data_IF_684813207881
#
_entry.id   IF_684813207881
#
_cell.length_a   1.000
_cell.length_b   1.000
_cell.length_c   1.000
_cell.angle_alpha   90.00
_cell.angle_beta   90.00
_cell.angle_gamma   90.00
#
_symmetry.space_group_name_H-M   'P 1'
#
loop_
_entity.id
_entity.type
_entity.pdbx_description
1 polymer ?
#
# COMPACT_ATOMS: atom_id res chain seq x y z
N UNK A 1 -50.17 44.09 -30.61
CA UNK A 1 -49.76 43.15 -31.09
C UNK A 1 -48.53 43.13 -29.59
N UNK A 2 -48.80 41.97 -28.78
CA UNK A 2 -47.68 41.72 -27.41
C UNK A 2 -46.38 40.75 -28.08
N UNK A 3 -45.79 41.30 -27.89
CA UNK A 3 -44.14 40.66 -28.03
C UNK A 3 -44.38 39.66 -27.13
N UNK A 4 -43.60 38.80 -27.84
CA UNK A 4 -43.66 37.29 -27.37
C UNK A 4 -42.02 37.14 -26.69
N UNK A 5 -41.61 37.09 -24.86
CA UNK A 5 -40.45 36.55 -24.48
C UNK A 5 -40.06 35.47 -25.52
N UNK A 6 -38.07 35.34 -25.15
CA UNK A 6 -37.54 34.27 -25.81
C UNK A 6 -37.50 32.95 -24.34
N UNK A 7 -37.90 32.02 -24.80
CA UNK A 7 -37.75 30.95 -24.00
C UNK A 7 -36.64 30.99 -23.70
N UNK A 8 -35.98 30.68 -22.06
CA UNK A 8 -34.94 30.67 -22.04
C UNK A 8 -34.38 28.88 -22.00
N UNK A 9 -33.62 28.57 -23.01
CA UNK A 9 -33.25 27.36 -22.75
C UNK A 9 -32.60 26.74 -21.50
N UNK A 10 -33.49 25.54 -21.24
CA UNK A 10 -32.96 24.83 -20.40
C UNK A 10 -31.88 24.31 -20.26
N UNK A 11 -31.02 24.47 -18.81
CA UNK A 11 -29.78 24.03 -19.26
C UNK A 11 -30.01 22.36 -19.17
N UNK A 12 -29.06 22.08 -19.85
CA UNK A 12 -29.56 20.29 -19.88
C UNK A 12 -29.46 19.40 -18.40
N UNK A 13 -30.29 18.91 -18.30
CA UNK A 13 -30.20 18.40 -16.76
C UNK A 13 -28.98 17.31 -17.13
N UNK A 14 -28.30 17.29 -16.15
CA UNK A 14 -26.99 16.71 -15.66
C UNK A 14 -27.17 14.95 -15.72
N UNK A 15 -27.04 14.44 -16.78
CA UNK A 15 -27.30 12.85 -17.19
C UNK A 15 -26.06 12.42 -16.04
N UNK A 16 -27.41 12.21 -14.32
CA UNK A 16 -26.81 11.14 -13.54
C UNK A 16 -25.36 10.29 -14.06
N UNK A 17 -24.87 10.17 -14.49
CA UNK A 17 -23.52 9.49 -15.10
C UNK A 17 -24.19 7.68 -13.54
N UNK A 18 -24.42 6.63 -14.44
CA UNK A 18 -24.15 5.60 -13.16
C UNK A 18 -23.45 5.00 -12.99
N UNK A 19 -23.14 4.92 -11.76
CA UNK A 19 -22.19 4.58 -11.08
C UNK A 19 -22.73 2.96 -10.68
N UNK A 20 -21.78 2.49 -10.72
CA UNK A 20 -21.97 1.26 -10.94
C UNK A 20 -20.86 0.65 -9.39
N UNK A 21 -20.61 2.29 -8.93
CA UNK A 21 -19.65 1.76 -7.44
C UNK A 21 -20.82 1.49 -6.32
N UNK A 22 -20.43 0.83 -5.18
CA UNK A 22 -21.41 0.89 -3.72
C UNK A 22 -21.38 2.64 -3.63
N UNK A 23 -22.26 2.67 -2.69
CA UNK A 23 -22.81 3.83 -2.37
C UNK A 23 -21.30 4.05 -1.39
N UNK A 24 -20.92 5.23 -1.08
CA UNK A 24 -19.81 5.91 -0.09
C UNK A 24 -20.30 7.50 -0.16
N UNK A 25 -20.12 7.41 1.31
CA UNK A 25 -21.02 9.23 1.49
C UNK A 25 -20.01 9.68 2.90
N UNK A 26 -19.44 8.75 3.38
CA UNK A 26 -18.58 9.31 4.40
C UNK A 26 -17.41 10.23 3.89
N UNK A 27 -16.87 10.54 3.34
CA UNK A 27 -15.75 11.21 2.40
C UNK A 27 -16.62 12.41 2.54
N UNK A 28 -18.07 12.86 2.02
CA UNK A 28 -18.37 14.05 2.20
C UNK A 28 -18.95 14.72 3.20
N UNK A 29 -18.72 14.17 4.26
CA UNK A 29 -18.86 14.67 5.85
C UNK A 29 -17.29 15.36 6.36
N UNK A 30 -18.06 16.72 6.85
CA UNK A 30 -16.56 17.56 7.25
C UNK A 30 -15.99 16.75 7.71
N UNK A 31 -13.98 16.93 8.06
CA UNK A 31 -13.69 16.40 8.74
C UNK A 31 -13.46 16.60 10.14
N UNK A 32 -13.35 15.33 10.93
CA UNK A 32 -13.27 15.76 12.85
C UNK A 32 -12.30 15.40 13.28
N UNK A 33 -11.88 16.37 14.27
CA UNK A 33 -10.95 15.98 15.12
C UNK A 33 -10.09 14.67 15.47
N UNK A 34 -11.07 13.58 15.20
CA UNK A 34 -11.17 12.27 15.50
C UNK A 34 -9.22 11.55 15.32
N UNK A 35 -8.28 11.35 15.52
CA UNK A 35 -7.61 10.43 14.84
C UNK A 35 -7.60 9.28 13.74
N UNK A 36 -8.59 8.54 14.37
CA UNK A 36 -9.37 7.34 13.70
C UNK A 36 -9.95 8.08 12.25
N UNK A 37 -10.52 9.46 12.09
CA UNK A 37 -11.03 9.80 11.14
C UNK A 37 -9.77 10.46 10.07
N UNK A 38 -8.82 10.82 10.72
CA UNK A 38 -7.61 11.25 9.81
C UNK A 38 -7.19 10.23 9.46
N UNK A 39 -6.99 8.60 9.95
CA UNK A 39 -6.66 7.01 9.13
C UNK A 39 -7.40 7.23 7.97
N UNK A 40 -8.73 7.20 8.36
CA UNK A 40 -10.40 6.74 7.41
C UNK A 40 -9.57 7.79 5.60
N UNK A 41 -9.61 8.74 6.13
CA UNK A 41 -9.39 9.99 5.18
C UNK A 41 -7.98 10.17 4.59
N UNK A 42 -6.70 8.75 4.97
CA UNK A 42 -5.59 9.14 4.41
C UNK A 42 -5.55 8.90 2.98
N UNK A 43 -6.43 7.75 2.71
CA UNK A 43 -6.53 7.15 1.16
C UNK A 43 -7.39 8.41 0.26
N UNK A 44 -8.04 9.79 0.97
CA UNK A 44 -8.67 10.14 0.10
C UNK A 44 -8.15 11.11 -1.03
N UNK A 45 -7.94 10.58 -2.31
CA UNK A 45 -6.46 11.08 -2.89
C UNK A 45 -7.49 12.27 -3.40
N UNK A 46 -6.54 13.07 -4.69
CA UNK A 46 -7.41 14.06 -5.39
C UNK A 46 -8.95 13.84 -6.15
N UNK A 47 -9.75 14.72 -5.88
CA UNK A 47 -11.34 14.36 -6.24
C UNK A 47 -11.06 13.57 -7.77
N UNK A 48 -10.47 14.49 -8.14
CA UNK A 48 -10.07 14.31 -10.04
C UNK A 48 -9.79 12.21 -9.89
N UNK A 49 -9.39 11.64 -9.35
CA UNK A 49 -8.93 10.16 -9.46
C UNK A 49 -10.51 9.61 -9.35
N UNK A 50 -11.59 10.16 -8.78
CA UNK A 50 -13.09 9.36 -8.68
C UNK A 50 -13.74 9.25 -10.00
N UNK A 51 -13.39 10.13 -10.89
CA UNK A 51 -14.26 10.16 -11.99
C UNK A 51 -13.74 10.03 -13.18
N UNK A 52 -14.44 9.40 -14.04
CA UNK A 52 -13.75 9.09 -15.86
C UNK A 52 -13.47 10.39 -15.88
N UNK A 53 -12.47 10.16 -17.05
CA UNK A 53 -12.14 11.52 -17.76
C UNK A 53 -12.87 11.43 -19.02
N UNK A 54 -12.69 12.36 -19.61
CA UNK A 54 -12.95 12.51 -21.42
C UNK A 54 -11.62 12.03 -21.94
N UNK A 55 -12.14 11.91 -23.52
CA UNK A 55 -10.63 12.01 -24.50
C UNK A 55 -10.17 13.18 -24.65
N UNK A 56 -10.11 14.34 -24.05
CA UNK A 56 -9.33 15.23 -23.93
C UNK A 56 -8.34 15.57 -22.78
N UNK A 57 -8.07 14.16 -21.87
CA UNK A 57 -6.90 14.33 -21.08
C UNK A 57 -6.39 13.07 -21.28
N UNK A 58 -6.00 13.11 -22.96
CA UNK A 58 -4.83 12.11 -23.31
C UNK A 58 -3.57 12.61 -22.65
N UNK A 59 -2.90 11.58 -21.41
CA UNK A 59 -1.96 11.50 -21.01
C UNK A 59 -0.47 11.13 -21.50
N UNK A 60 -0.78 10.90 -22.86
CA UNK A 60 0.30 10.18 -24.14
C UNK A 60 0.91 9.15 -23.23
N UNK A 61 2.00 8.93 -23.74
CA UNK A 61 2.74 7.72 -23.87
C UNK A 61 2.67 7.23 -22.16
N UNK A 62 2.98 6.06 -21.90
CA UNK A 62 3.76 5.40 -20.31
C UNK A 62 4.46 5.99 -19.97
N UNK A 63 4.27 6.71 -18.85
CA UNK A 63 6.04 7.09 -18.35
C UNK A 63 6.74 6.03 -17.92
N UNK A 64 7.89 6.37 -17.64
CA UNK A 64 8.79 5.11 -16.75
C UNK A 64 9.21 5.90 -15.79
N UNK A 65 8.70 5.11 -14.73
CA UNK A 65 9.50 5.47 -13.06
C UNK A 65 10.37 4.93 -12.46
N UNK A 66 11.47 5.43 -12.22
CA UNK A 66 12.84 5.05 -12.57
C UNK A 66 13.00 4.85 -10.66
N UNK A 67 13.58 3.78 -10.68
CA UNK A 67 13.83 2.37 -9.27
C UNK A 67 14.51 3.16 -8.05
N UNK A 68 15.70 4.26 -8.25
CA UNK A 68 16.52 4.31 -7.61
C UNK A 68 15.98 5.29 -6.97
N UNK A 69 14.79 6.05 -7.66
CA UNK A 69 13.84 7.30 -6.89
C UNK A 69 13.17 6.71 -5.42
N UNK A 70 12.29 5.29 -5.71
CA UNK A 70 11.89 4.24 -4.84
C UNK A 70 12.87 4.04 -3.72
N UNK A 71 13.88 3.92 -4.09
CA UNK A 71 14.87 3.51 -3.06
C UNK A 71 15.18 4.54 -2.25
N UNK A 72 15.36 5.64 -2.71
CA UNK A 72 15.55 6.77 -1.90
C UNK A 72 14.61 7.11 -0.81
N UNK A 73 13.57 7.03 -1.79
CA UNK A 73 12.16 7.37 -0.96
C UNK A 73 11.82 6.34 0.57
N UNK A 74 11.88 5.58 -0.10
CA UNK A 74 12.07 3.95 1.03
C UNK A 74 13.06 4.57 2.02
N UNK A 75 14.54 4.49 1.65
CA UNK A 75 15.52 4.84 3.30
C UNK A 75 15.04 6.31 3.16
N UNK A 76 14.91 7.03 2.81
CA UNK A 76 14.65 8.39 3.42
C UNK A 76 13.66 8.37 4.74
N UNK A 77 12.38 7.86 4.26
CA UNK A 77 11.39 7.35 5.35
C UNK A 77 11.69 6.48 6.70
N UNK A 78 12.10 5.18 5.66
CA UNK A 78 11.72 3.69 6.84
C UNK A 78 12.72 3.60 8.10
N UNK A 79 14.59 4.53 7.15
CA UNK A 79 15.52 3.83 8.34
C UNK A 79 15.65 4.54 9.52
N UNK A 80 14.91 5.75 9.78
CA UNK A 80 14.94 6.38 11.57
C UNK A 80 15.23 5.82 12.34
N UNK A 81 14.17 4.75 12.60
CA UNK A 81 13.75 4.05 13.60
C UNK A 81 15.37 3.14 13.83
N UNK A 82 16.26 2.45 12.93
CA UNK A 82 17.57 1.87 12.81
C UNK A 82 18.44 2.82 13.16
N UNK A 83 18.45 3.81 12.46
CA UNK A 83 19.57 5.13 12.98
C UNK A 83 19.19 5.33 13.98
N UNK A 84 17.73 6.04 14.93
CA UNK A 84 17.68 6.04 16.13
C UNK A 84 18.17 4.70 17.15
N UNK A 85 18.10 4.23 16.93
CA UNK A 85 18.35 2.66 17.67
C UNK A 85 20.14 2.76 17.93
N UNK A 86 20.70 3.06 16.62
CA UNK A 86 22.10 2.89 16.73
C UNK A 86 22.77 4.19 17.33
N UNK A 87 22.58 5.21 16.73
CA UNK A 87 22.77 6.15 17.72
C UNK A 87 22.62 6.42 19.21
N UNK A 88 21.33 5.47 19.83
CA UNK A 88 21.33 5.65 20.84
C UNK A 88 22.07 4.39 21.65
N UNK A 89 22.56 3.20 21.06
CA UNK A 89 23.29 2.08 22.07
C UNK A 89 24.76 3.25 21.65
N UNK A 90 25.02 3.36 20.57
CA UNK A 90 26.50 3.67 20.27
C UNK A 90 26.92 4.84 20.95
N UNK A 91 26.32 6.31 21.01
CA UNK A 91 26.86 7.36 21.70
C UNK A 91 26.27 7.30 23.51
N UNK A 92 25.53 6.50 24.01
CA UNK A 92 24.99 6.63 24.85
C UNK A 92 25.00 5.77 25.87
N UNK A 93 24.87 5.46 27.14
CA UNK A 93 24.92 4.22 27.98
C UNK A 93 23.73 3.34 28.35
N UNK A 94 23.32 3.81 27.29
CA UNK A 94 21.43 3.68 27.60
C UNK A 94 21.04 2.09 26.76
N UNK A 95 21.19 0.85 27.26
CA UNK A 95 20.92 -0.95 26.92
C UNK A 95 19.74 -1.02 26.70
N UNK A 96 18.85 -1.54 25.88
CA UNK A 96 17.61 -2.09 25.72
C UNK A 96 17.26 -3.73 26.21
N UNK A 97 17.60 -3.74 27.71
CA UNK A 97 17.36 -5.12 28.01
C UNK A 97 16.62 -5.57 29.16
N UNK A 98 15.93 -4.26 29.40
CA UNK A 98 14.79 -4.68 29.93
C UNK A 98 13.58 -4.41 29.63
N UNK A 99 12.51 -5.22 29.76
CA UNK A 99 11.16 -5.45 29.26
C UNK A 99 10.37 -4.39 28.87
N UNK A 100 10.20 -3.41 29.80
CA UNK A 100 9.83 -2.02 29.69
C UNK A 100 10.49 -1.34 28.53
N UNK A 101 11.83 -0.78 28.38
CA UNK A 101 12.94 -0.56 27.16
C UNK A 101 12.77 -1.73 25.99
N UNK A 102 12.27 -2.21 25.90
CA UNK A 102 11.61 -3.60 24.71
C UNK A 102 10.06 -3.19 24.31
N UNK A 103 9.44 -2.81 24.93
CA UNK A 103 7.97 -2.24 25.09
C UNK A 103 8.22 -0.99 24.23
N UNK A 104 8.96 -0.40 24.60
CA UNK A 104 9.11 1.67 24.36
C UNK A 104 9.90 1.58 23.00
N UNK A 105 10.40 0.73 22.75
CA UNK A 105 11.50 0.13 21.64
C UNK A 105 9.76 -0.06 20.70
N UNK A 106 9.31 -1.19 20.65
CA UNK A 106 8.28 -1.32 19.82
C UNK A 106 7.51 -0.11 18.93
N UNK A 107 6.92 0.50 20.64
CA UNK A 107 5.77 1.74 20.29
C UNK A 107 6.41 2.76 19.42
N UNK A 108 8.04 2.58 19.41
CA UNK A 108 8.95 4.25 18.30
C UNK A 108 8.86 3.45 17.22
N UNK A 109 9.32 1.95 17.28
CA UNK A 109 9.15 1.39 15.59
C UNK A 109 7.58 1.23 15.00
N UNK A 110 6.88 1.19 16.19
CA UNK A 110 5.00 1.62 15.26
C UNK A 110 5.20 2.98 15.16
N UNK A 111 5.11 3.76 15.93
CA UNK A 111 4.82 5.35 15.34
C UNK A 111 5.63 5.83 14.21
N UNK A 112 6.79 5.27 13.93
CA UNK A 112 7.50 5.73 12.63
C UNK A 112 7.09 5.14 11.57
N UNK A 113 6.79 3.63 11.83
CA UNK A 113 6.05 3.23 10.87
C UNK A 113 4.84 3.58 10.17
N UNK A 114 4.19 3.65 11.64
CA UNK A 114 2.77 4.54 10.84
C UNK A 114 3.06 6.13 10.00
N UNK A 115 3.93 7.01 10.50
CA UNK A 115 4.65 8.03 9.83
C UNK A 115 4.72 7.84 8.27
N UNK A 116 5.86 6.61 8.27
CA UNK A 116 6.11 5.86 6.61
C UNK A 116 4.97 5.93 5.52
N UNK A 117 3.91 5.02 6.40
CA UNK A 117 2.93 4.48 5.57
C UNK A 117 1.71 5.23 5.32
N UNK A 118 1.69 6.84 6.24
CA UNK A 118 1.27 8.13 5.69
C UNK A 118 2.49 8.60 4.76
N UNK A 119 3.86 8.39 4.64
CA UNK A 119 3.97 9.10 3.40
C UNK A 119 4.01 7.90 2.01
N UNK A 120 4.22 6.85 2.35
CA UNK A 120 3.59 6.02 0.90
C UNK A 120 2.13 6.62 0.51
N UNK A 121 1.21 6.60 1.09
CA UNK A 121 -0.04 7.14 0.59
C UNK A 121 -0.18 8.38 0.29
N UNK A 122 0.85 10.30 0.74
CA UNK A 122 0.96 11.06 0.35
C UNK A 122 1.74 11.14 -1.57
N UNK A 123 2.87 9.45 -1.08
CA UNK A 123 3.45 9.55 -2.53
C UNK A 123 2.47 9.11 -3.72
N UNK A 124 1.34 8.28 -3.01
CA UNK A 124 0.69 7.61 -3.89
C UNK A 124 -0.11 8.52 -4.77
N UNK A 125 -1.15 8.86 -3.88
CA UNK A 125 -1.95 10.39 -4.48
C UNK A 125 -1.34 11.30 -5.21
N UNK A 126 0.23 11.95 -5.24
CA UNK A 126 1.00 12.77 -5.64
C UNK A 126 1.45 12.22 -6.92
N UNK A 127 1.75 10.89 -7.32
CA UNK A 127 1.58 10.19 -8.56
C UNK A 127 0.33 9.71 -9.56
N UNK A 128 -0.76 9.54 -8.90
CA UNK A 128 -2.16 9.36 -9.16
C UNK A 128 -2.42 10.83 -9.97
N UNK A 129 -1.79 11.89 -9.52
CA UNK A 129 -2.25 13.13 -10.22
C UNK A 129 -1.16 13.33 -10.76
N UNK A 130 0.06 13.11 -11.07
CA UNK A 130 1.11 13.11 -11.99
C UNK A 130 0.72 12.28 -13.31
N UNK A 131 0.63 11.10 -12.86
CA UNK A 131 0.96 10.60 -14.16
C UNK A 131 -0.69 9.39 -14.60
N UNK A 132 -1.63 10.43 -13.69
CA UNK A 132 -2.94 9.22 -13.78
C UNK A 132 -2.96 8.37 -13.35
N UNK A 133 -4.35 7.41 -13.41
CA UNK A 133 -4.83 6.28 -13.09
C UNK A 133 -4.72 5.22 -14.41
N UNK A 134 -4.76 3.84 -14.49
CA UNK A 134 -4.78 3.04 -15.46
C UNK A 134 -6.32 3.25 -15.92
N UNK A 135 -6.68 3.32 -17.32
CA UNK A 135 -8.33 3.58 -17.65
C UNK A 135 -8.86 4.52 -16.64
N UNK A 136 -8.36 5.61 -16.79
CA UNK A 136 -9.06 6.84 -16.63
C UNK A 136 -9.62 7.35 -16.70
N UNK A 137 -9.96 6.98 -18.36
CA UNK A 137 -11.09 7.47 -19.14
C UNK A 137 -12.48 6.92 -19.32
N UNK A 138 -12.34 5.65 -18.64
CA UNK A 138 -13.27 4.62 -18.96
C UNK A 138 -13.99 4.84 -17.33
N UNK A 139 -13.16 4.95 -16.47
CA UNK A 139 -13.78 4.40 -14.58
C UNK A 139 -12.96 5.30 -13.69
N UNK A 140 -12.91 6.19 -12.65
CA UNK A 140 -11.77 6.43 -12.16
C UNK A 140 -12.27 5.46 -10.86
N UNK A 141 -11.18 5.88 -9.72
CA UNK A 141 -10.87 4.92 -8.51
C UNK A 141 -12.12 4.58 -7.87
N UNK A 142 -12.08 3.06 -7.76
CA UNK A 142 -12.83 2.99 -6.55
C UNK A 142 -13.26 3.50 -5.06
N UNK A 143 -13.86 3.62 -4.27
CA UNK A 143 -13.85 4.44 -2.94
C UNK A 143 -14.52 3.54 -1.90
N UNK A 144 -14.18 3.19 -0.79
CA UNK A 144 -14.72 2.45 0.34
C UNK A 144 -16.04 2.57 0.72
N UNK A 145 -16.71 1.10 0.39
CA UNK A 145 -18.15 1.67 0.47
C UNK A 145 -18.57 1.95 2.03
N UNK A 146 -20.11 2.79 2.70
CA UNK A 146 -20.38 3.14 3.65
C UNK A 146 -20.22 1.77 4.57
N UNK A 147 -20.90 1.18 4.35
CA UNK A 147 -20.93 -0.93 5.02
C UNK A 147 -19.61 -1.17 5.45
N UNK A 148 -18.43 -0.59 4.80
CA UNK A 148 -16.91 -1.49 5.35
C UNK A 148 -15.87 -0.31 5.20
N UNK A 149 -16.58 0.64 5.78
CA UNK A 149 -15.46 1.79 6.31
C UNK A 149 -14.42 1.32 7.56
N UNK A 150 -15.28 1.09 8.42
CA UNK A 150 -14.97 0.92 10.11
C UNK A 150 -13.91 -0.50 9.77
N UNK A 151 -14.24 -1.33 8.89
CA UNK A 151 -13.89 -2.49 8.91
C UNK A 151 -12.60 -2.40 8.58
N UNK A 152 -12.47 -1.50 7.17
CA UNK A 152 -10.98 -1.27 6.31
C UNK A 152 -10.24 -0.28 7.13
N UNK A 153 -10.64 0.63 7.55
CA UNK A 153 -9.94 1.41 8.67
C UNK A 153 -9.40 0.20 9.86
N UNK A 154 -10.22 -0.15 10.84
CA UNK A 154 -9.60 -1.12 11.32
C UNK A 154 -8.71 -2.19 11.23
N UNK A 155 -8.96 -2.83 9.68
CA UNK A 155 -7.68 -4.04 9.18
C UNK A 155 -6.52 -2.83 9.01
N UNK A 156 -6.42 -1.97 8.39
CA UNK A 156 -5.68 -0.81 7.91
C UNK A 156 -4.49 -1.01 9.59
N UNK A 157 -5.00 -0.22 10.68
CA UNK A 157 -4.46 -0.27 12.14
C UNK A 157 -3.57 -1.88 12.43
N UNK A 158 -5.12 -2.85 12.57
CA UNK A 158 -4.53 -4.12 12.44
C UNK A 158 -3.34 -3.97 11.17
N UNK A 159 -3.15 -4.31 10.59
CA UNK A 159 -1.97 -4.77 9.51
C UNK A 159 -0.89 -3.66 10.14
N UNK A 160 -0.83 -2.58 10.25
CA UNK A 160 0.44 -1.58 11.15
C UNK A 160 0.86 -2.34 12.02
N UNK A 161 -0.15 -2.89 13.17
CA UNK A 161 0.71 -3.30 14.17
C UNK A 161 1.05 -4.68 13.86
N UNK A 162 0.56 -5.59 12.97
CA UNK A 162 0.67 -6.92 13.48
C UNK A 162 2.28 -6.82 12.45
N UNK A 163 2.35 -6.23 11.59
CA UNK A 163 3.58 -5.85 10.53
C UNK A 163 4.56 -6.07 11.14
N UNK A 164 4.64 -4.60 12.46
CA UNK A 164 5.82 -4.23 13.38
C UNK A 164 6.17 -5.49 14.77
N UNK A 165 4.96 -5.64 15.23
CA UNK A 165 4.95 -7.10 16.49
C UNK A 165 5.63 -8.46 15.74
N UNK A 166 5.49 -8.57 14.64
CA UNK A 166 5.71 -9.76 13.78
C UNK A 166 6.92 -9.66 13.63
N UNK A 167 7.72 -8.47 13.27
CA UNK A 167 9.29 -8.24 13.06
C UNK A 167 9.91 -8.36 14.53
N UNK A 168 9.41 -7.88 15.66
CA UNK A 168 10.05 -8.18 16.94
C UNK A 168 9.60 -9.10 17.18
N UNK A 169 8.63 -10.11 17.11
CA UNK A 169 8.50 -11.87 17.08
C UNK A 169 9.87 -12.22 16.47
N UNK A 170 9.98 -12.39 15.23
CA UNK A 170 11.02 -12.97 14.55
C UNK A 170 12.77 -12.14 14.85
N UNK A 171 12.52 -11.19 14.76
CA UNK A 171 14.04 -10.47 14.92
C UNK A 171 14.61 -11.12 16.62
N UNK A 172 15.84 -11.88 16.39
CA UNK A 172 16.18 -12.19 17.78
C UNK A 172 17.20 -11.03 18.33
N UNK A 173 18.05 -10.48 17.49
CA UNK A 173 19.13 -9.24 18.19
C UNK A 173 18.68 -8.02 17.76
N UNK A 174 16.71 -7.73 18.54
CA UNK A 174 16.33 -6.56 18.53
C UNK A 174 16.51 -5.79 19.47
N UNK A 175 17.77 -6.16 20.21
CA UNK A 175 17.55 -5.04 21.47
C UNK A 175 19.63 -4.63 21.42
N UNK A 176 20.22 -5.31 20.50
CA UNK A 176 21.79 -5.25 19.92
C UNK A 176 21.63 -4.20 18.86
N UNK A 177 23.20 -3.79 18.77
CA UNK A 177 23.15 -3.22 17.39
C UNK A 177 22.54 -3.28 16.74
N UNK A 178 21.95 -2.43 15.66
CA UNK A 178 21.02 -2.63 13.99
C UNK A 178 22.59 -2.72 13.29
N UNK A 179 22.30 -4.12 12.65
CA UNK A 179 23.26 -4.51 11.14
C UNK A 179 22.84 -5.05 10.22
N UNK A 180 23.22 -3.54 9.13
CA UNK A 180 22.90 -4.15 7.88
C UNK A 180 24.26 -4.34 7.35
N UNK A 181 24.48 -4.75 5.95
CA UNK A 181 26.02 -5.23 5.65
C UNK A 181 25.44 -5.19 3.91
N UNK A 182 26.73 -5.15 2.83
CA UNK A 182 26.67 -4.68 1.61
C UNK A 182 25.20 -5.96 1.03
N UNK A 183 25.15 -6.83 1.89
CA UNK A 183 24.72 -8.09 1.33
C UNK A 183 22.82 -7.65 1.68
N UNK A 184 22.45 -6.78 2.54
CA UNK A 184 20.84 -6.43 2.87
C UNK A 184 20.44 -6.68 1.97
N UNK A 185 20.66 -5.43 0.45
CA UNK A 185 19.50 -5.15 -0.14
C UNK A 185 19.09 -7.00 -1.05
N UNK A 186 20.17 -7.51 -0.82
CA UNK A 186 20.19 -9.29 -1.79
C UNK A 186 19.16 -9.89 -1.35
N UNK A 187 19.29 -9.79 0.44
CA UNK A 187 18.24 -10.56 1.26
C UNK A 187 17.09 -10.22 1.33
N UNK A 188 16.62 -8.92 1.19
CA UNK A 188 15.83 -8.00 1.29
C UNK A 188 14.82 -8.92 -0.35
N UNK A 189 15.47 -8.44 -1.16
CA UNK A 189 15.35 -9.08 -2.72
C UNK A 189 14.68 -10.40 -2.52
N UNK A 190 15.79 -11.35 -1.64
CA UNK A 190 15.35 -12.96 -1.85
C UNK A 190 13.81 -13.17 -1.00
N UNK A 191 13.81 -11.94 -0.01
CA UNK A 191 12.45 -11.94 1.17
C UNK A 191 11.63 -11.98 0.28
N UNK A 192 11.55 -10.94 -0.42
CA UNK A 192 10.11 -9.87 -1.59
C UNK A 192 10.34 -11.50 -2.65
N UNK A 193 10.66 -12.05 -3.55
CA UNK A 193 10.70 -13.42 -4.05
C UNK A 193 10.04 -14.54 -2.97
N UNK A 194 10.48 -14.52 -1.91
CA UNK A 194 9.70 -15.93 -1.07
C UNK A 194 8.19 -15.35 -0.84
N UNK A 195 8.53 -14.34 -0.23
CA UNK A 195 6.75 -13.77 0.02
C UNK A 195 5.87 -13.82 -1.30
N UNK A 196 6.37 -13.15 -2.50
CA UNK A 196 5.77 -13.12 -3.62
C UNK A 196 5.34 -14.50 -4.05
N UNK A 197 6.66 -15.68 -4.44
CA UNK A 197 6.09 -17.05 -4.23
C UNK A 197 5.02 -17.32 -3.14
N UNK A 198 4.79 -17.60 -2.05
CA UNK A 198 3.81 -17.77 -1.56
C UNK A 198 2.45 -16.85 -1.55
N UNK A 199 2.36 -15.84 -1.86
CA UNK A 199 1.57 -15.19 -2.48
C UNK A 199 1.13 -15.93 -3.75
N UNK A 200 1.97 -15.79 -4.87
CA UNK A 200 1.22 -16.68 -5.78
C UNK A 200 0.85 -17.80 -5.68
N UNK A 201 1.07 -19.00 -4.75
CA UNK A 201 0.67 -20.08 -4.52
C UNK A 201 -0.63 -20.30 -4.35
N UNK A 202 -0.69 -19.50 -3.08
CA UNK A 202 -2.35 -19.19 -2.39
C UNK A 202 -3.24 -18.58 -3.53
N UNK A 203 -2.86 -17.31 -3.75
CA UNK A 203 -3.68 -16.70 -4.72
C UNK A 203 -4.09 -17.24 -6.00
N UNK A 204 -3.03 -17.84 -6.90
CA UNK A 204 -3.38 -18.85 -7.78
C UNK A 204 -4.51 -19.84 -7.52
N UNK A 205 -4.07 -20.36 -6.38
CA UNK A 205 -4.78 -21.77 -6.13
C UNK A 205 -6.07 -20.81 -5.74
N UNK A 206 -6.96 -19.70 -5.29
CA UNK A 206 -8.31 -19.65 -5.01
C UNK A 206 -8.94 -18.88 -6.16
N UNK A 207 -8.04 -18.91 -7.24
CA UNK A 207 -8.28 -18.50 -8.84
C UNK A 207 -8.78 -19.68 -9.70
N UNK A 208 -8.07 -21.29 -9.25
CA UNK A 208 -8.08 -22.12 -9.83
C UNK A 208 -9.38 -22.98 -9.61
N UNK A 209 -9.24 -22.95 -8.13
CA UNK A 209 -10.26 -23.72 -7.19
C UNK A 209 -11.93 -23.07 -6.65
N UNK A 210 -12.49 -23.61 -7.44
CA UNK A 210 -13.88 -22.66 -6.83
C UNK A 210 -14.03 -22.76 -5.34
N UNK A 211 -13.43 -24.59 -4.74
CA UNK A 211 -13.52 -24.32 -3.47
C UNK A 211 -12.81 -23.41 -2.47
N UNK A 212 -12.00 -22.48 -2.70
CA UNK A 212 -10.86 -21.86 -2.40
C UNK A 212 -11.49 -19.97 -2.46
N UNK A 213 -12.17 -20.16 -3.70
CA UNK A 213 -13.05 -18.44 -4.19
C UNK A 213 -13.13 -17.36 -2.61
N UNK A 214 -13.92 -18.20 -2.24
CA UNK A 214 -14.11 -17.29 -0.65
C UNK A 214 -13.34 -17.12 -0.29
N UNK A 215 -12.07 -17.17 -0.09
CA UNK A 215 -11.09 -16.72 0.83
C UNK A 215 -10.63 -15.61 0.05
N UNK A 216 -10.91 -15.40 -1.44
CA UNK A 216 -10.13 -13.83 -2.22
C UNK A 216 -11.24 -13.17 -2.84
N UNK A 217 -12.29 -13.91 -2.93
CA UNK A 217 -13.53 -13.18 -3.69
C UNK A 217 -13.70 -11.65 -3.14
N UNK A 218 -13.68 -11.15 -1.62
CA UNK A 218 -14.11 -9.90 -1.72
C UNK A 218 -13.05 -8.90 -1.71
N UNK A 219 -11.53 -9.42 -1.91
CA UNK A 219 -10.43 -8.77 -2.82
C UNK A 219 -10.87 -8.10 -3.62
N UNK A 220 -11.24 -8.80 -4.60
CA UNK A 220 -11.94 -8.88 -5.79
C UNK A 220 -13.00 -7.95 -6.25
N UNK A 221 -13.96 -7.67 -4.93
CA UNK A 221 -15.14 -6.56 -4.92
C UNK A 221 -14.78 -5.35 -5.72
N UNK A 222 -13.48 -4.91 -5.55
CA UNK A 222 -12.66 -3.59 -6.03
C UNK A 222 -12.27 -4.12 -7.59
N UNK A 223 -12.28 -2.96 -8.45
CA UNK A 223 -12.12 -3.27 -9.95
C UNK A 223 -10.81 -1.98 -10.24
N UNK A 224 -11.08 -1.11 -9.55
CA UNK A 224 -10.28 0.06 -9.84
C UNK A 224 -9.43 0.48 -8.38
N UNK A 225 -8.94 -0.71 -7.28
CA UNK A 225 -8.68 -0.43 -6.25
C UNK A 225 -7.67 1.12 -6.01
N UNK A 226 -7.43 1.80 -4.40
CA UNK A 226 -6.39 2.42 -4.05
C UNK A 226 -5.74 1.98 -3.39
N UNK A 227 -4.43 2.59 -2.32
CA UNK A 227 -4.06 1.74 -1.73
C UNK A 227 -4.92 1.91 -0.39
N UNK A 228 -5.66 2.01 0.19
CA UNK A 228 -5.93 1.38 0.83
C UNK A 228 -7.10 0.37 0.94
N UNK A 229 -7.62 0.15 -0.33
CA UNK A 229 -8.23 -0.87 -0.36
C UNK A 229 -7.57 -2.17 -0.71
N UNK A 230 -6.49 -2.23 -0.78
CA UNK A 230 -5.73 -3.15 -0.51
C UNK A 230 -5.99 -4.41 0.63
N UNK A 231 -6.49 -3.71 1.48
CA UNK A 231 -6.55 -4.15 3.10
C UNK A 231 -8.28 -4.78 2.60
N UNK A 232 -9.12 -4.23 1.45
CA UNK A 232 -10.38 -4.85 1.68
C UNK A 232 -10.58 -6.08 1.30
N UNK A 233 -10.48 -6.87 2.50
CA UNK A 233 -10.64 -8.69 2.28
C UNK A 233 -11.06 -9.45 3.16
N UNK A 234 -11.47 -10.71 3.64
CA UNK A 234 -12.15 -11.60 4.55
C UNK A 234 -11.07 -11.95 5.66
N UNK A 235 -11.31 -12.07 6.43
CA UNK A 235 -10.69 -12.26 7.91
C UNK A 235 -9.72 -13.74 7.64
N UNK A 236 -10.07 -14.43 6.50
CA UNK A 236 -9.25 -15.54 6.03
C UNK A 236 -7.60 -15.15 5.20
N UNK A 237 -8.13 -14.36 4.56
CA UNK A 237 -6.72 -13.59 3.51
C UNK A 237 -6.36 -12.81 4.28
N UNK A 238 -6.87 -11.86 5.27
CA UNK A 238 -6.23 -10.87 6.20
C UNK A 238 -4.97 -11.87 7.19
N UNK A 239 -5.37 -12.65 7.64
CA UNK A 239 -4.49 -13.67 7.99
C UNK A 239 -2.93 -14.41 7.69
N UNK A 240 -3.62 -14.30 6.36
CA UNK A 240 -2.28 -14.76 5.37
C UNK A 240 -1.68 -13.90 5.34
N UNK A 241 -1.77 -12.92 4.68
CA UNK A 241 -1.33 -12.00 3.52
C UNK A 241 -0.20 -10.87 4.98
N UNK A 242 -1.17 -10.80 6.11
CA UNK A 242 -0.36 -10.14 7.19
C UNK A 242 0.10 -10.94 7.95
N UNK A 243 0.31 -12.06 8.02
CA UNK A 243 1.02 -13.00 9.11
C UNK A 243 1.42 -14.01 8.80
N UNK A 244 1.07 -14.86 7.67
CA UNK A 244 1.19 -16.36 8.11
C UNK A 244 2.44 -16.41 6.27
N UNK A 245 2.20 -15.54 5.29
CA UNK A 245 3.07 -15.63 4.14
C UNK A 245 4.46 -14.85 4.79
N UNK A 246 4.48 -13.50 5.20
CA UNK A 246 5.72 -12.53 5.59
C UNK A 246 6.69 -13.78 6.85
N UNK A 247 5.76 -14.96 7.57
CA UNK A 247 6.26 -15.63 8.39
C UNK A 247 7.26 -16.84 7.52
N UNK A 248 6.38 -17.45 6.85
CA UNK A 248 6.62 -18.66 6.00
C UNK A 248 8.22 -17.86 5.15
N UNK A 249 7.75 -16.95 4.39
CA UNK A 249 8.86 -15.59 3.72
C UNK A 249 10.08 -15.93 3.97
N UNK A 250 10.20 -15.73 6.01
CA UNK A 250 10.95 -15.65 6.16
C UNK A 250 12.16 -16.72 7.06
N UNK A 251 11.39 -17.31 6.77
CA UNK A 251 11.73 -19.44 7.03
C UNK A 251 12.32 -19.50 6.01
N UNK A 252 12.16 -19.52 5.19
CA UNK A 252 12.84 -20.04 4.09
C UNK A 252 14.13 -19.21 3.51
N UNK A 253 13.98 -17.79 3.27
CA UNK A 253 15.37 -16.90 3.22
C UNK A 253 16.67 -16.96 4.31
N UNK A 254 17.74 -16.52 3.56
CA UNK A 254 18.61 -16.27 4.61
C UNK A 254 18.71 -15.98 5.76
N UNK A 255 19.19 -15.96 6.80
CA UNK A 255 19.09 -15.31 8.36
C UNK A 255 19.19 -13.74 8.04
N UNK A 256 18.23 -13.01 8.65
CA UNK A 256 18.37 -11.81 8.63
C UNK A 256 18.33 -11.22 9.98
N UNK A 257 18.95 -9.95 10.29
CA UNK A 257 18.89 -9.08 11.30
C UNK A 257 17.72 -8.79 11.36
N UNK A 258 17.30 -8.17 12.70
CA UNK A 258 16.33 -7.56 12.88
C UNK A 258 15.87 -6.00 12.06
N UNK A 259 17.17 -5.19 12.07
CA UNK A 259 17.05 -4.38 10.99
C UNK A 259 16.88 -4.63 9.48
N UNK A 260 17.28 -5.89 9.34
CA UNK A 260 16.94 -6.18 7.52
C UNK A 260 15.78 -6.69 7.79
N UNK A 261 15.25 -7.65 8.68
CA UNK A 261 13.42 -7.93 8.61
C UNK A 261 12.50 -6.75 8.43
N UNK A 262 13.35 -5.79 9.26
CA UNK A 262 12.48 -4.39 8.77
C UNK A 262 12.30 -3.64 7.88
N UNK A 263 13.19 -3.31 7.24
CA UNK A 263 14.18 -3.22 5.99
C UNK A 263 13.47 -3.85 5.03
N UNK A 264 12.77 -5.11 5.01
CA UNK A 264 12.17 -6.47 3.91
C UNK A 264 10.43 -5.38 3.86
N UNK A 265 9.95 -6.07 5.49
CA UNK A 265 8.49 -5.61 5.31
C UNK A 265 8.61 -3.85 5.55
N UNK A 266 9.50 -2.82 5.10
CA UNK A 266 9.04 -1.50 4.82
C UNK A 266 8.98 -1.83 3.27
N UNK A 267 9.70 -2.13 2.80
CA UNK A 267 9.89 -2.20 1.05
C UNK A 267 8.48 -3.44 0.85
N UNK A 268 8.07 -4.30 1.45
CA UNK A 268 7.18 -4.96 1.66
C UNK A 268 5.46 -4.02 1.48
N UNK A 269 5.75 -3.36 2.58
CA UNK A 269 4.64 -2.24 2.68
C UNK A 269 4.48 -0.90 1.67
N UNK A 270 5.62 -0.75 1.34
CA UNK A 270 5.61 0.07 -0.28
C UNK A 270 4.89 -0.30 -1.37
N UNK A 271 5.66 -1.79 -1.93
CA UNK A 271 5.08 -2.87 -2.96
C UNK A 271 3.81 -2.85 -3.07
N UNK A 272 3.37 -3.55 -2.12
CA UNK A 272 1.91 -3.34 -1.66
C UNK A 272 0.82 -2.45 -1.62
N UNK A 273 1.15 -1.16 -0.90
CA UNK A 273 0.44 -0.30 -1.17
C UNK A 273 0.47 0.92 -2.25
N UNK A 274 1.71 0.72 -2.91
CA UNK A 274 1.69 0.90 -4.57
C UNK A 274 1.24 0.61 -5.59
N UNK A 275 1.26 -0.97 -5.48
CA UNK A 275 0.91 -2.31 -6.10
C UNK A 275 -0.64 -1.96 -6.48
N UNK A 276 -1.25 -1.66 -5.54
CA UNK A 276 -2.96 -0.92 -5.24
C UNK A 276 -3.55 0.09 -5.86
N UNK A 277 -2.28 0.91 -6.24
CA UNK A 277 -2.22 2.91 -6.23
C UNK A 277 -3.68 2.85 -7.82
N UNK A 278 -3.11 1.75 -8.82
CA UNK A 278 -3.60 1.61 -10.12
C UNK A 278 -2.81 3.19 -10.74
N UNK A 279 -1.79 3.41 -10.46
CA UNK A 279 -1.10 4.60 -11.02
C UNK A 279 -0.99 4.06 -12.49
N UNK A 280 -0.84 4.69 -13.29
CA UNK A 280 -0.39 4.42 -14.90
C UNK A 280 1.06 4.86 -14.82
N UNK A 281 1.83 3.76 -15.19
CA UNK A 281 3.14 4.57 -15.37
C UNK A 281 3.80 2.42 -15.26
N UNK A 282 5.04 2.66 -15.82
CA UNK A 282 5.98 1.44 -15.80
C UNK A 282 6.61 2.00 -14.77
N UNK A 283 6.19 0.91 -13.32
CA UNK A 283 6.81 1.17 -11.61
C UNK A 283 7.28 0.16 -11.29
N UNK A 284 8.27 -0.53 -11.29
CA UNK A 284 8.72 -2.28 -11.33
C UNK A 284 8.90 -1.61 -9.72
N UNK A 285 9.15 -3.40 -9.17
CA UNK A 285 9.57 -3.08 -7.31
C UNK A 285 11.11 -2.60 -7.56
N UNK A 286 11.13 -1.76 -6.39
CA UNK A 286 12.35 -1.07 -6.00
C UNK A 286 13.60 -2.17 -5.77
N UNK A 287 13.83 -2.85 -5.39
CA UNK A 287 15.37 -3.46 -5.32
C UNK A 287 15.02 -4.86 -6.79
N UNK A 288 13.88 -5.81 -7.17
CA UNK A 288 14.21 -6.88 -7.89
C UNK A 288 13.66 -5.70 -9.15
N UNK A 289 13.34 -4.72 -9.71
CA UNK A 289 12.77 -4.48 -11.18
C UNK A 289 13.95 -4.36 -11.30
N UNK A 290 15.12 -3.64 -11.40
CA UNK A 290 16.24 -3.32 -11.84
C UNK A 290 16.86 -4.61 -12.58
N UNK A 291 16.75 -5.79 -11.75
CA UNK A 291 17.12 -6.98 -12.03
C UNK A 291 16.22 -7.84 -12.82
N UNK A 292 15.74 -7.88 -12.70
CA UNK A 292 14.12 -9.05 -13.19
C UNK A 292 13.69 -8.45 -14.63
N UNK A 293 13.90 -6.92 -14.59
CA UNK A 293 13.62 -6.65 -15.81
C UNK A 293 14.18 -6.93 -17.35
N UNK A 294 15.43 -6.94 -17.20
CA UNK A 294 16.62 -7.45 -18.32
C UNK A 294 15.78 -8.89 -18.86
N UNK A 295 14.85 -9.84 -17.90
CA UNK A 295 14.83 -11.35 -18.03
C UNK A 295 13.57 -11.49 -18.31
N UNK A 296 12.74 -10.13 -18.79
CA UNK A 296 11.39 -10.48 -18.76
C UNK A 296 10.48 -10.68 -17.28
N UNK A 297 10.63 -10.82 -16.25
CA UNK A 297 10.18 -10.87 -15.09
C UNK A 297 10.22 -9.97 -14.03
N UNK A 298 9.82 -9.00 -14.33
CA UNK A 298 9.53 -7.66 -13.57
C UNK A 298 7.89 -7.66 -13.37
N UNK A 299 7.42 -7.42 -12.42
CA UNK A 299 6.49 -7.30 -11.57
C UNK A 299 6.31 -5.48 -11.60
N UNK A 300 5.27 -4.80 -12.08
CA UNK A 300 4.73 -3.23 -12.76
C UNK A 300 3.36 -3.18 -11.71
N UNK A 301 3.51 -1.94 -11.39
CA UNK A 301 2.29 -1.60 -10.39
C UNK A 301 0.96 -1.58 -11.55
N UNK A 302 0.92 -1.53 -13.11
CA UNK A 302 -0.06 -2.12 -13.64
C UNK A 302 -0.87 -3.41 -13.57
N UNK A 303 0.11 -4.38 -13.39
CA UNK A 303 0.12 -5.78 -13.60
C UNK A 303 -1.27 -6.06 -12.21
N UNK A 304 -1.12 -5.24 -11.14
CA UNK A 304 -2.24 -5.59 -10.73
C UNK A 304 -3.68 -5.19 -10.43
N UNK A 305 -3.56 -3.74 -11.22
CA UNK A 305 -4.99 -3.12 -11.99
C UNK A 305 -5.39 -4.14 -12.60
N UNK A 306 -4.41 -4.30 -13.92
CA UNK A 306 -5.20 -6.05 -14.93
C UNK A 306 -5.42 -6.98 -14.27
N UNK A 307 -4.99 -7.34 -12.93
CA UNK A 307 -5.65 -8.64 -12.47
C UNK A 307 -6.53 -8.41 -11.92
N UNK A 308 -7.56 -6.73 -11.35
CA UNK A 308 -8.56 -6.82 -10.74
C UNK A 308 -9.80 -6.81 -11.94
#
# INVERSE_FOLDING_TARGET
>A
MPAMNPVSSLEPIPVKKKSYRPTSTWHLKPPTRNPIDRIRRLDLGPPEMYEAKGPEWDRGPMPNHPMWRENLFILRWAVWPIVIQWALLRYTDIQIDSTFAQIVQVILYQAWFIVYGTRIFLRAQRFMKIYGTLNEEKKGRDMIADVHRDRVTLALVIFLIVRISGIFVLGKDRSADPSLSIWSPVKIGLFQIALDYFFYVYHRSTHDFDSLWFIHQKHHATKAPTPSLAILADNYQEALEIAIIPFLASQVVPKMSFAELYGAAAYTAYVEAIGHSGIRAYWGTPILGPVLKPLGMDLVVEDHDLHH
#
